data_IF_740301219700
#
_entry.id   IF_740301219700
#
_cell.length_a   1.000
_cell.length_b   1.000
_cell.length_c   1.000
_cell.angle_alpha   90.00
_cell.angle_beta   90.00
_cell.angle_gamma   90.00
#
_symmetry.space_group_name_H-M   'P 1'
#
loop_
_entity.id
_entity.type
_entity.pdbx_description
1 polymer ?
#
# COMPACT_ATOMS: atom_id res chain seq x y z
N UNK A 1 -26.32 -13.11 -19.43
CA UNK A 1 -27.04 -12.91 -18.40
C UNK A 1 -26.32 -11.83 -16.97
N UNK A 2 -26.66 -10.93 -16.33
CA UNK A 2 -26.11 -10.05 -16.01
C UNK A 2 -25.59 -8.81 -16.38
N UNK A 3 -25.75 -8.72 -17.55
CA UNK A 3 -25.36 -7.55 -18.49
C UNK A 3 -26.29 -6.21 -18.74
N UNK A 4 -27.77 -6.59 -17.65
CA UNK A 4 -28.62 -5.55 -17.28
C UNK A 4 -28.75 -5.74 -15.80
N UNK A 5 -29.09 -4.89 -14.65
CA UNK A 5 -29.63 -4.83 -13.64
C UNK A 5 -28.27 -5.75 -12.09
N UNK A 6 -27.45 -6.06 -12.69
CA UNK A 6 -26.40 -6.44 -12.08
C UNK A 6 -25.56 -6.12 -11.38
N UNK A 7 -25.17 -5.31 -10.13
CA UNK A 7 -24.54 -4.33 -9.79
C UNK A 7 -23.58 -4.88 -8.74
N UNK A 8 -22.44 -4.49 -9.09
CA UNK A 8 -20.78 -4.74 -8.29
C UNK A 8 -20.41 -3.87 -8.18
N UNK A 9 -19.50 -3.07 -6.84
CA UNK A 9 -18.71 -2.49 -6.80
C UNK A 9 -17.53 -2.44 -7.27
N UNK A 10 -17.27 -3.77 -6.98
CA UNK A 10 -15.57 -4.33 -6.89
C UNK A 10 -15.56 -5.59 -8.22
N UNK A 11 -16.53 -5.07 -9.40
CA UNK A 11 -16.18 -5.71 -10.58
C UNK A 11 -15.94 -4.29 -11.84
N UNK A 12 -14.25 -4.40 -11.95
CA UNK A 12 -13.56 -3.47 -12.79
C UNK A 12 -13.36 -4.19 -14.33
N UNK A 13 -13.80 -5.66 -14.78
CA UNK A 13 -13.40 -6.24 -16.03
C UNK A 13 -13.87 -6.62 -17.00
N UNK A 14 -14.28 -6.69 -17.95
CA UNK A 14 -15.23 -7.04 -18.87
C UNK A 14 -14.43 -7.67 -19.80
N UNK A 15 -14.57 -8.80 -19.79
CA UNK A 15 -13.83 -9.52 -21.00
C UNK A 15 -15.47 -9.39 -22.11
N UNK A 16 -15.13 -9.15 -23.41
CA UNK A 16 -15.78 -8.94 -24.42
C UNK A 16 -15.38 -9.82 -25.66
N UNK A 17 -16.44 -11.02 -26.50
CA UNK A 17 -16.13 -11.63 -27.44
C UNK A 17 -17.70 -11.31 -28.13
N UNK A 18 -18.04 -10.34 -28.07
CA UNK A 18 -19.48 -10.36 -28.57
C UNK A 18 -19.80 -9.43 -29.37
N UNK A 19 -20.73 -9.15 -30.81
CA UNK A 19 -21.16 -7.46 -31.13
C UNK A 19 -22.07 -7.05 -30.47
N UNK A 20 -21.59 -6.39 -29.35
CA UNK A 20 -22.07 -5.19 -28.76
C UNK A 20 -22.98 -4.13 -29.66
N UNK A 21 -23.93 -3.40 -29.46
CA UNK A 21 -24.05 -2.11 -30.24
C UNK A 21 -24.99 -1.00 -29.49
N UNK A 22 -24.60 -0.37 -29.98
CA UNK A 22 -25.59 1.03 -29.19
C UNK A 22 -25.93 1.04 -27.56
N UNK A 23 -27.11 1.00 -27.00
CA UNK A 23 -27.56 0.77 -25.49
C UNK A 23 -26.95 -0.33 -25.24
N UNK A 24 -27.18 -1.31 -26.07
CA UNK A 24 -26.87 -2.83 -25.10
C UNK A 24 -25.41 -2.62 -24.78
N UNK A 25 -24.23 -1.90 -26.11
CA UNK A 25 -22.93 -1.64 -25.23
C UNK A 25 -22.66 -0.91 -23.93
N UNK A 26 -23.44 0.15 -23.92
CA UNK A 26 -23.32 0.93 -22.57
C UNK A 26 -23.92 0.38 -21.35
N UNK A 27 -24.83 0.07 -21.59
CA UNK A 27 -25.35 -0.89 -20.53
C UNK A 27 -24.17 -2.03 -19.64
N UNK A 28 -23.49 -3.09 -21.32
CA UNK A 28 -22.83 -4.15 -20.83
C UNK A 28 -21.53 -3.22 -20.10
N UNK A 29 -20.91 -2.01 -20.50
CA UNK A 29 -19.61 -1.52 -20.04
C UNK A 29 -20.20 -0.97 -18.37
N UNK A 30 -21.02 -0.08 -18.88
CA UNK A 30 -21.31 0.13 -17.24
C UNK A 30 -21.28 -0.72 -15.80
N UNK A 31 -21.42 -2.16 -16.35
CA UNK A 31 -21.08 -2.91 -15.49
C UNK A 31 -20.04 -2.82 -14.57
N UNK A 32 -18.90 -2.20 -15.18
CA UNK A 32 -17.67 -1.96 -14.51
C UNK A 32 -16.95 -0.65 -13.84
N UNK A 33 -17.58 0.08 -14.00
CA UNK A 33 -17.71 1.78 -14.14
C UNK A 33 -18.23 1.94 -12.45
N UNK A 34 -18.50 1.33 -11.48
CA UNK A 34 -19.20 1.53 -10.14
C UNK A 34 -18.04 2.29 -9.37
N UNK A 35 -18.41 3.47 -8.69
CA UNK A 35 -17.35 4.01 -7.71
C UNK A 35 -16.69 2.89 -6.42
N UNK A 36 -15.86 2.66 -6.07
CA UNK A 36 -15.35 1.93 -5.07
C UNK A 36 -14.56 2.21 -4.17
N UNK A 37 -13.15 2.54 -4.84
CA UNK A 37 -12.13 3.65 -3.64
C UNK A 37 -11.09 4.03 -4.51
N UNK A 38 -10.16 4.73 -4.52
CA UNK A 38 -8.60 5.12 -5.16
C UNK A 38 -8.38 4.30 -6.12
N UNK A 39 -8.32 3.03 -5.85
CA UNK A 39 -7.57 2.01 -6.49
C UNK A 39 -8.39 1.40 -7.92
N UNK A 40 -9.84 2.12 -7.58
CA UNK A 40 -10.66 1.59 -8.83
C UNK A 40 -10.68 3.09 -10.03
N UNK A 41 -10.04 3.44 -10.29
CA UNK A 41 -9.89 4.42 -11.15
C UNK A 41 -11.00 5.12 -12.12
N UNK A 42 -10.89 3.52 -13.13
CA UNK A 42 -11.99 3.15 -14.03
C UNK A 42 -12.69 2.12 -14.15
N UNK A 43 -13.01 1.44 -15.36
CA UNK A 43 -13.02 -0.01 -16.37
C UNK A 43 -12.62 -0.67 -16.94
N UNK A 44 -12.27 -1.39 -17.01
CA UNK A 44 -11.61 -2.02 -18.17
C UNK A 44 -12.30 -3.04 -19.22
N UNK A 45 -12.37 -2.92 -19.99
CA UNK A 45 -13.06 -3.21 -21.11
C UNK A 45 -11.89 -3.88 -22.58
N UNK A 46 -11.85 -5.20 -22.08
CA UNK A 46 -11.40 -5.79 -22.98
C UNK A 46 -11.85 -6.38 -24.25
N UNK A 47 -11.62 -6.23 -25.52
CA UNK A 47 -12.39 -6.37 -26.37
C UNK A 47 -11.82 -7.49 -27.53
N UNK A 48 -12.17 -8.92 -27.87
CA UNK A 48 -11.73 -9.54 -28.88
C UNK A 48 -12.21 -9.58 -30.68
N UNK A 49 -12.76 -8.05 -30.37
CA UNK A 49 -13.79 -8.00 -31.83
C UNK A 49 -13.27 -6.38 -31.64
N UNK A 50 -13.35 -5.43 -32.80
CA UNK A 50 -13.44 -4.67 -33.21
C UNK A 50 -14.57 -3.88 -32.92
N UNK A 51 -14.67 -2.87 -31.89
CA UNK A 51 -15.79 -2.59 -31.21
C UNK A 51 -15.68 -0.94 -30.19
N UNK A 52 -14.62 -0.59 -31.40
CA UNK A 52 -14.15 1.03 -31.37
C UNK A 52 -15.25 1.74 -31.72
N UNK A 53 -15.28 1.84 -33.16
CA UNK A 53 -16.19 2.92 -33.89
C UNK A 53 -17.69 2.39 -33.60
N UNK A 54 -18.23 0.82 -33.04
CA UNK A 54 -19.05 0.85 -32.28
C UNK A 54 -19.56 1.53 -31.04
N UNK A 55 -18.45 1.78 -30.35
CA UNK A 55 -18.33 2.70 -28.71
C UNK A 55 -18.50 4.06 -28.96
N UNK A 56 -17.83 4.33 -30.04
CA UNK A 56 -17.97 6.14 -30.57
C UNK A 56 -19.00 6.27 -31.01
N UNK A 57 -19.57 5.51 -31.89
CA UNK A 57 -21.08 5.48 -32.71
C UNK A 57 -22.04 5.89 -30.93
N UNK A 58 -21.89 4.72 -30.24
CA UNK A 58 -22.73 4.59 -28.70
C UNK A 58 -22.87 5.66 -28.18
N UNK A 59 -21.72 6.28 -27.87
CA UNK A 59 -21.35 7.41 -26.90
C UNK A 59 -21.87 8.43 -27.45
N UNK A 60 -21.23 9.00 -29.05
CA UNK A 60 -21.98 10.22 -29.86
C UNK A 60 -23.44 10.02 -30.00
N UNK A 61 -24.31 8.95 -30.07
CA UNK A 61 -25.75 8.66 -29.52
C UNK A 61 -26.27 9.28 -28.69
N UNK A 62 -25.61 9.29 -27.57
CA UNK A 62 -26.24 9.77 -26.15
C UNK A 62 -25.65 11.15 -25.55
N UNK A 63 -24.45 11.61 -26.39
CA UNK A 63 -23.75 12.98 -25.93
C UNK A 63 -23.31 13.79 -27.09
N UNK A 64 -22.49 14.84 -27.09
CA UNK A 64 -21.82 15.37 -28.26
C UNK A 64 -20.36 14.55 -28.24
N UNK A 65 -19.56 15.82 -29.50
CA UNK A 65 -18.43 15.33 -30.22
C UNK A 65 -17.58 15.48 -29.30
N UNK A 66 -17.66 16.17 -27.91
CA UNK A 66 -16.50 15.93 -26.50
C UNK A 66 -16.48 14.98 -25.63
N UNK A 67 -17.81 14.65 -25.55
CA UNK A 67 -18.41 13.49 -24.84
C UNK A 67 -17.67 12.45 -24.88
N UNK A 68 -16.73 12.05 -25.73
CA UNK A 68 -15.97 11.18 -26.03
C UNK A 68 -14.80 11.47 -25.17
N UNK A 69 -14.01 12.26 -24.75
CA UNK A 69 -13.05 12.83 -24.43
C UNK A 69 -13.18 12.36 -22.52
N UNK A 70 -14.48 12.81 -22.36
CA UNK A 70 -14.48 12.91 -21.06
C UNK A 70 -14.99 11.23 -20.59
N UNK A 71 -15.63 10.78 -21.95
CA UNK A 71 -15.93 8.96 -20.80
C UNK A 71 -14.96 8.11 -21.53
N UNK A 72 -14.19 8.26 -22.22
CA UNK A 72 -13.06 7.36 -22.99
C UNK A 72 -11.95 7.80 -21.79
N UNK A 73 -10.80 6.94 -21.43
CA UNK A 73 -9.78 7.01 -20.55
C UNK A 73 -9.09 7.51 -21.94
N UNK A 74 -7.39 8.28 -21.55
CA UNK A 74 -6.60 8.59 -22.20
C UNK A 74 -5.85 7.51 -22.67
N UNK A 75 -5.15 7.59 -23.82
CA UNK A 75 -4.27 7.15 -24.34
C UNK A 75 -2.72 6.63 -23.12
N UNK A 76 -2.07 5.05 -23.20
CA UNK A 76 -0.93 5.28 -22.81
C UNK A 76 0.33 6.14 -22.52
N UNK A 77 0.47 7.10 -23.82
CA UNK A 77 1.47 7.76 -24.44
C UNK A 77 1.04 9.24 -23.64
N UNK A 78 -0.19 9.39 -23.40
CA UNK A 78 -0.58 10.69 -22.82
C UNK A 78 -0.74 10.36 -21.41
N UNK A 79 -0.91 9.42 -20.38
CA UNK A 79 -0.14 9.35 -19.06
C UNK A 79 1.21 9.09 -18.95
N UNK A 80 1.51 8.34 -19.99
CA UNK A 80 3.88 7.92 -20.07
C UNK A 80 4.06 9.94 -19.91
N UNK A 81 3.75 10.68 -21.16
CA UNK A 81 4.59 11.81 -21.41
C UNK A 81 3.82 13.25 -20.85
N UNK A 82 2.24 12.93 -20.25
CA UNK A 82 1.48 14.27 -20.05
C UNK A 82 0.97 14.63 -21.31
N UNK A 83 -0.28 15.09 -20.50
CA UNK A 83 -1.43 15.74 -21.65
C UNK A 83 -1.93 16.88 -21.09
N UNK A 84 -2.68 18.09 -21.72
CA UNK A 84 -3.17 18.75 -21.42
C UNK A 84 -4.66 18.71 -21.36
N UNK A 85 -5.54 18.90 -20.39
CA UNK A 85 -6.93 18.42 -20.01
C UNK A 85 -8.10 19.27 -20.87
N UNK A 86 -8.62 18.32 -21.70
CA UNK A 86 -9.58 19.38 -22.72
C UNK A 86 -10.04 20.05 -22.34
N UNK A 87 -11.00 19.37 -21.26
CA UNK A 87 -12.49 19.66 -20.12
C UNK A 87 -11.72 20.57 -18.91
N UNK A 88 -10.83 20.93 -18.40
CA UNK A 88 -10.28 22.12 -17.26
C UNK A 88 -9.30 23.09 -18.02
N UNK A 89 -8.47 22.64 -19.05
CA UNK A 89 -6.89 23.27 -19.59
C UNK A 89 -6.13 23.03 -18.45
N UNK A 90 -5.89 21.99 -17.66
CA UNK A 90 -4.75 22.51 -16.94
C UNK A 90 -3.76 20.86 -17.75
N UNK A 91 -2.55 21.45 -17.42
CA UNK A 91 -1.68 20.73 -17.66
C UNK A 91 -1.15 19.18 -16.67
N UNK A 92 -1.39 18.17 -17.09
CA UNK A 92 -1.12 17.20 -16.14
C UNK A 92 0.02 16.56 -16.82
N UNK A 93 0.95 16.30 -15.77
CA UNK A 93 2.41 15.53 -15.81
C UNK A 93 2.27 14.21 -15.92
N UNK A 94 3.06 13.73 -17.50
CA UNK A 94 3.70 12.29 -17.41
C UNK A 94 3.72 11.97 -16.22
N UNK A 95 3.84 10.65 -16.54
CA UNK A 95 4.85 9.23 -15.44
C UNK A 95 6.29 9.78 -15.50
N UNK A 96 6.73 10.13 -16.88
CA UNK A 96 8.33 10.17 -16.62
C UNK A 96 8.72 11.59 -16.36
N UNK A 97 7.96 12.17 -16.19
CA UNK A 97 8.22 13.69 -15.16
C UNK A 97 8.32 13.52 -13.97
N UNK A 98 7.61 12.46 -13.79
CA UNK A 98 7.48 12.61 -11.93
C UNK A 98 8.28 11.61 -11.73
N UNK A 99 8.70 10.94 -12.20
CA UNK A 99 10.06 9.93 -12.15
C UNK A 99 11.14 10.38 -12.06
N UNK A 100 11.52 11.37 -12.82
CA UNK A 100 12.11 12.09 -13.33
C UNK A 100 12.77 12.91 -12.17
N UNK A 101 11.46 13.72 -11.81
CA UNK A 101 12.00 14.69 -10.83
C UNK A 101 12.40 14.07 -9.23
N UNK A 102 11.04 13.19 -9.27
CA UNK A 102 11.37 12.05 -8.18
C UNK A 102 13.23 12.04 -7.65
N UNK A 103 14.02 11.62 -8.90
CA UNK A 103 15.31 10.98 -8.97
C UNK A 103 15.91 12.39 -8.63
N UNK A 104 15.83 13.08 -8.99
CA UNK A 104 16.56 14.58 -9.53
C UNK A 104 16.47 14.84 -7.95
N UNK A 105 15.24 15.25 -7.44
CA UNK A 105 15.09 16.11 -5.97
C UNK A 105 15.52 14.72 -5.08
N UNK A 106 15.15 13.69 -4.92
CA UNK A 106 15.14 12.79 -4.25
C UNK A 106 15.67 11.50 -4.18
N UNK A 107 17.41 11.96 -4.92
CA UNK A 107 17.61 10.57 -4.81
C UNK A 107 18.24 9.65 -3.75
N UNK A 108 17.92 10.40 -2.39
CA UNK A 108 17.89 9.71 -1.79
C UNK A 108 16.71 9.72 -0.79
N UNK A 109 15.70 8.70 -0.83
CA UNK A 109 14.99 8.77 -0.06
C UNK A 109 15.12 8.49 1.47
N UNK A 110 16.42 8.17 2.02
CA UNK A 110 16.02 7.78 3.30
C UNK A 110 16.23 9.18 4.26
N UNK A 111 17.17 10.12 3.01
CA UNK A 111 17.37 11.54 4.19
C UNK A 111 16.44 12.56 3.56
N UNK A 112 15.39 12.53 3.82
CA UNK A 112 14.59 13.83 3.74
C UNK A 112 14.04 14.46 5.10
N UNK A 113 14.80 15.07 5.10
CA UNK A 113 15.27 16.12 6.48
C UNK A 113 14.05 17.32 6.64
N UNK A 114 14.56 18.06 6.07
CA UNK A 114 12.96 19.22 5.88
C UNK A 114 11.81 19.59 5.72
N UNK A 115 11.27 19.89 6.94
CA UNK A 115 9.66 19.93 6.93
C UNK A 115 9.38 19.81 5.67
N UNK A 116 9.82 20.91 5.03
CA UNK A 116 9.58 21.68 3.54
C UNK A 116 9.66 20.34 2.21
N UNK A 117 10.80 19.70 2.30
CA UNK A 117 11.19 18.52 1.38
C UNK A 117 10.51 17.35 1.62
N UNK A 118 9.75 17.07 3.15
CA UNK A 118 8.54 15.82 3.71
C UNK A 118 7.54 16.25 2.70
N UNK A 119 7.13 17.67 2.69
CA UNK A 119 6.06 18.11 1.88
C UNK A 119 6.02 17.72 0.43
N UNK A 120 7.18 18.34 -0.11
CA UNK A 120 7.07 18.43 -1.57
C UNK A 120 7.32 16.77 -1.69
N UNK A 121 7.85 16.01 -1.55
CA UNK A 121 8.59 14.58 -1.60
C UNK A 121 6.77 13.73 -1.65
N UNK A 122 6.28 14.35 -0.40
CA UNK A 122 4.81 13.73 -0.47
C UNK A 122 4.06 14.25 -1.39
N UNK A 123 3.88 15.21 -1.75
CA UNK A 123 3.12 15.61 -2.88
C UNK A 123 3.26 14.54 -4.46
N UNK A 124 4.83 14.93 -4.30
CA UNK A 124 5.62 14.46 -6.15
C UNK A 124 4.87 12.66 -5.68
N UNK A 125 5.63 12.04 -4.61
CA UNK A 125 4.93 10.74 -4.51
C UNK A 125 3.60 10.36 -4.51
N UNK A 126 2.50 10.81 -3.68
CA UNK A 126 1.13 11.18 -4.08
C UNK A 126 0.93 11.08 -5.56
N UNK A 127 1.34 11.71 -6.37
CA UNK A 127 1.23 11.83 -7.84
C UNK A 127 1.84 10.42 -8.61
N UNK A 128 3.27 10.08 -8.12
CA UNK A 128 3.81 8.98 -9.09
C UNK A 128 2.64 7.94 -8.39
N UNK A 129 2.35 7.43 -7.15
CA UNK A 129 1.15 6.44 -6.89
C UNK A 129 0.00 6.34 -7.72
N UNK A 130 -0.60 7.55 -8.00
CA UNK A 130 -1.62 7.28 -8.64
C UNK A 130 -1.82 7.74 -10.68
N UNK A 131 -0.42 7.76 -10.55
CA UNK A 131 0.10 7.80 -12.18
C UNK A 131 0.15 6.12 -12.19
N UNK A 132 1.13 5.20 -11.36
CA UNK A 132 1.23 4.07 -11.25
C UNK A 132 -0.13 2.87 -11.04
N UNK A 133 -0.93 3.50 -10.64
CA UNK A 133 -2.23 2.78 -10.24
C UNK A 133 -2.97 2.62 -11.73
N UNK A 134 -3.18 4.03 -12.25
CA UNK A 134 -3.62 3.87 -13.76
C UNK A 134 -2.87 3.34 -14.44
N UNK A 135 -1.26 3.26 -14.89
CA UNK A 135 -1.03 2.63 -15.62
C UNK A 135 -0.65 1.03 -15.63
N UNK A 136 -1.21 0.49 -14.39
CA UNK A 136 -0.62 -0.80 -14.05
C UNK A 136 -2.42 -1.40 -14.70
N UNK A 137 -3.40 -0.96 -15.74
CA UNK A 137 -4.31 -1.21 -16.22
C UNK A 137 -4.00 -1.31 -18.10
N UNK A 138 -2.58 -1.15 -17.98
CA UNK A 138 -2.26 -0.53 -19.68
C UNK A 138 -1.30 -2.52 -19.89
N UNK A 139 -1.39 -2.90 -20.96
CA UNK A 139 -0.67 -4.02 -21.46
C UNK A 139 1.06 -3.44 -21.55
N UNK A 140 1.26 -2.37 -21.83
CA UNK A 140 2.40 -1.62 -22.59
C UNK A 140 2.99 -1.78 -20.96
N UNK A 141 2.42 -0.90 -20.32
CA UNK A 141 3.02 -1.04 -19.00
C UNK A 141 3.64 -1.87 -18.39
N UNK A 142 2.97 -3.25 -18.07
CA UNK A 142 3.02 -4.31 -18.01
C UNK A 142 4.22 -5.17 -18.47
N UNK A 143 4.38 -5.19 -19.63
CA UNK A 143 4.99 -5.29 -20.29
C UNK A 143 6.80 -4.61 -19.72
N UNK A 144 6.62 -3.58 -19.83
CA UNK A 144 7.78 -2.77 -19.32
C UNK A 144 8.14 -2.80 -17.69
N UNK A 145 7.19 -3.39 -16.83
CA UNK A 145 7.78 -3.65 -15.62
C UNK A 145 7.94 -5.05 -15.75
N UNK A 146 7.45 -6.14 -16.82
CA UNK A 146 7.98 -7.49 -17.01
C UNK A 146 9.82 -7.60 -17.19
N UNK A 147 9.63 -7.00 -18.18
CA UNK A 147 11.30 -6.39 -18.63
C UNK A 147 12.50 -6.19 -17.64
N UNK A 148 12.12 -5.81 -16.58
CA UNK A 148 13.29 -5.44 -15.62
C UNK A 148 13.81 -6.65 -14.70
N UNK A 149 12.75 -7.21 -15.06
CA UNK A 149 13.57 -8.77 -14.45
C UNK A 149 13.94 -9.50 -14.68
N UNK A 150 13.61 -9.78 -16.49
CA UNK A 150 13.82 -10.24 -17.29
C UNK A 150 15.60 -10.42 -17.52
N UNK A 151 15.87 -11.86 -17.70
CA UNK A 151 17.31 -12.17 -18.04
C UNK A 151 17.67 -11.61 -19.60
N UNK A 152 18.19 -10.96 -19.91
CA UNK A 152 18.41 -10.48 -21.37
C UNK A 152 19.70 -11.22 -22.13
N UNK A 153 20.53 -11.77 -21.12
CA UNK A 153 21.31 -12.91 -21.41
C UNK A 153 20.89 -14.37 -21.68
N UNK A 154 19.93 -14.77 -21.29
CA UNK A 154 18.66 -15.89 -21.39
C UNK A 154 17.91 -15.97 -22.80
N UNK A 155 18.29 -16.26 -23.70
CA UNK A 155 17.76 -16.30 -25.03
C UNK A 155 16.47 -16.67 -25.14
N UNK A 156 16.37 -17.62 -24.09
CA UNK A 156 15.21 -18.89 -24.23
C UNK A 156 14.20 -18.18 -23.43
N UNK A 157 14.66 -17.53 -22.17
CA UNK A 157 13.79 -16.02 -21.46
C UNK A 157 13.35 -15.00 -22.26
N UNK A 158 13.70 -14.53 -23.37
CA UNK A 158 13.62 -13.32 -23.82
C UNK A 158 12.90 -13.50 -25.20
N UNK A 159 13.07 -14.83 -25.84
CA UNK A 159 11.74 -15.75 -26.77
C UNK A 159 10.51 -15.86 -26.46
N UNK A 160 10.24 -16.30 -25.09
CA UNK A 160 9.19 -16.25 -24.24
C UNK A 160 8.98 -15.28 -23.99
N UNK A 161 9.67 -14.41 -23.46
CA UNK A 161 9.33 -12.90 -23.28
C UNK A 161 8.10 -11.80 -24.00
N UNK A 162 9.03 -12.22 -25.05
CA UNK A 162 8.41 -11.45 -26.58
C UNK A 162 7.00 -12.35 -27.11
N UNK A 163 6.86 -13.74 -27.01
CA UNK A 163 5.62 -14.37 -27.44
C UNK A 163 4.44 -13.99 -26.56
N UNK A 164 4.96 -13.79 -25.11
CA UNK A 164 3.85 -13.41 -24.01
C UNK A 164 3.53 -12.35 -23.92
N UNK A 165 4.24 -11.27 -24.54
CA UNK A 165 3.60 -9.34 -24.49
C UNK A 165 3.08 -9.35 -25.94
N UNK A 166 3.50 -10.26 -27.03
CA UNK A 166 3.34 -9.94 -28.24
C UNK A 166 4.69 -8.62 -29.03
N UNK A 167 6.03 -8.82 -28.82
CA UNK A 167 6.41 -7.86 -28.78
C UNK A 167 7.96 -8.22 -29.66
N UNK A 168 7.96 -7.45 -30.51
CA UNK A 168 9.29 -7.26 -31.43
C UNK A 168 10.91 -7.33 -30.91
N UNK A 169 11.70 -7.18 -31.30
CA UNK A 169 13.13 -6.85 -31.28
C UNK A 169 13.03 -5.69 -31.16
N UNK A 170 12.88 -4.85 -31.69
CA UNK A 170 12.59 -2.87 -32.05
C UNK A 170 12.00 -2.38 -31.08
N UNK A 171 11.19 -2.96 -30.56
CA UNK A 171 9.69 -2.69 -29.37
C UNK A 171 10.53 -2.71 -28.45
N UNK A 172 11.45 -4.05 -27.69
CA UNK A 172 12.18 -4.60 -26.82
C UNK A 172 13.30 -3.33 -26.70
N UNK A 173 13.86 -3.02 -27.96
CA UNK A 173 14.93 -1.96 -27.53
C UNK A 173 14.49 -0.36 -27.29
N UNK A 174 13.60 0.11 -27.90
CA UNK A 174 12.31 1.25 -27.73
C UNK A 174 11.94 0.86 -25.97
N UNK A 175 11.24 0.45 -25.49
CA UNK A 175 11.24 -0.32 -23.97
C UNK A 175 12.61 -0.10 -23.08
N UNK A 176 13.35 -0.37 -23.33
CA UNK A 176 14.75 -0.36 -23.04
C UNK A 176 15.21 0.83 -22.47
N UNK A 177 14.66 1.86 -23.39
CA UNK A 177 15.31 2.85 -23.67
C UNK A 177 14.76 3.69 -22.44
N UNK A 178 13.25 3.62 -21.95
CA UNK A 178 12.48 3.87 -20.75
C UNK A 178 13.44 3.80 -19.96
N UNK A 179 13.46 4.75 -18.96
CA UNK A 179 13.75 4.59 -17.74
C UNK A 179 13.29 4.40 -17.04
N UNK A 180 12.90 3.19 -15.82
CA UNK A 180 11.75 3.31 -14.59
C UNK A 180 12.49 2.81 -13.56
N UNK A 181 11.94 3.15 -12.23
CA UNK A 181 12.75 3.31 -10.89
C UNK A 181 12.92 1.55 -10.71
N UNK A 182 13.92 1.20 -9.95
CA UNK A 182 14.38 -0.22 -9.48
C UNK A 182 12.81 -0.59 -8.82
N UNK A 183 12.57 -1.71 -8.60
CA UNK A 183 11.64 -1.84 -7.35
C UNK A 183 12.26 -1.75 -5.62
N UNK A 184 13.25 -1.69 -5.53
CA UNK A 184 14.01 -1.52 -4.60
C UNK A 184 13.98 0.12 -4.40
N UNK A 185 13.97 1.19 -5.45
CA UNK A 185 14.25 2.18 -5.43
C UNK A 185 12.41 2.94 -4.84
N UNK A 186 11.38 2.21 -5.48
CA UNK A 186 10.68 2.59 -5.36
C UNK A 186 9.66 1.88 -3.47
N UNK A 187 10.53 1.02 -2.91
CA UNK A 187 10.20 0.69 -1.59
C UNK A 187 10.70 1.81 -1.28
N UNK A 188 12.26 1.71 -1.08
CA UNK A 188 12.70 3.13 -0.42
C UNK A 188 11.59 4.31 -0.25
N UNK A 189 11.16 4.54 -1.35
CA UNK A 189 10.38 5.81 -1.21
C UNK A 189 8.67 5.55 -0.58
N UNK A 190 8.38 4.56 -0.70
CA UNK A 190 7.24 3.73 -0.11
C UNK A 190 7.28 3.83 1.47
N UNK A 191 8.63 3.43 2.08
CA UNK A 191 9.10 3.78 3.90
C UNK A 191 9.15 4.63 3.66
N UNK A 192 9.55 6.35 3.31
CA UNK A 192 10.08 7.21 3.59
C UNK A 192 8.60 8.11 3.42
N UNK A 193 7.39 7.58 2.58
CA UNK A 193 6.23 8.57 2.51
C UNK A 193 5.53 7.94 3.87
N UNK A 194 5.22 6.57 3.99
CA UNK A 194 4.91 6.03 5.47
C UNK A 194 5.73 6.59 6.69
N UNK A 195 6.95 6.99 6.76
CA UNK A 195 7.17 7.48 7.88
C UNK A 195 7.42 8.98 7.81
N UNK A 196 6.71 9.77 6.79
CA UNK A 196 6.30 10.94 6.88
C UNK A 196 5.05 11.17 7.51
N UNK A 197 4.07 10.25 6.55
CA UNK A 197 2.89 10.39 7.72
C UNK A 197 2.43 9.93 8.88
N UNK A 198 3.46 9.49 9.32
CA UNK A 198 3.27 8.37 10.88
C UNK A 198 3.62 9.93 11.51
N UNK A 199 4.64 10.62 11.02
CA UNK A 199 5.70 11.58 12.07
C UNK A 199 4.36 12.78 11.74
N UNK A 200 3.93 13.26 11.10
CA UNK A 200 2.91 13.99 10.89
C UNK A 200 1.90 13.84 11.47
N UNK A 201 1.13 12.54 11.91
CA UNK A 201 0.03 11.90 12.84
C UNK A 201 0.41 12.49 14.23
N UNK A 202 1.89 11.73 14.54
CA UNK A 202 2.20 12.19 15.86
C UNK A 202 2.40 13.92 16.28
N UNK A 203 2.72 14.47 15.24
CA UNK A 203 2.95 16.05 15.53
C UNK A 203 1.65 16.93 15.84
N UNK A 204 0.50 15.98 14.85
CA UNK A 204 -1.03 16.84 14.72
C UNK A 204 -1.18 16.05 16.58
N UNK A 205 -1.04 15.22 17.21
CA UNK A 205 -1.53 15.00 18.00
C UNK A 205 -0.35 15.47 19.35
N UNK A 206 0.75 15.50 19.32
CA UNK A 206 1.74 16.80 19.76
C UNK A 206 1.32 18.27 19.85
N UNK A 207 0.54 18.70 19.06
CA UNK A 207 0.53 20.13 18.72
C UNK A 207 -0.65 21.00 19.35
N UNK A 208 -1.23 19.95 20.34
CA UNK A 208 -1.78 20.90 21.48
C UNK A 208 -0.47 22.05 22.15
N UNK A 209 0.77 22.09 21.49
CA UNK A 209 1.63 22.65 22.45
C UNK A 209 2.69 23.56 21.49
N UNK A 210 2.86 23.06 20.37
CA UNK A 210 3.49 23.83 19.12
C UNK A 210 3.34 23.93 17.98
N UNK A 211 3.38 24.59 17.05
CA UNK A 211 2.56 25.41 16.24
C UNK A 211 3.67 24.48 14.74
N UNK A 212 3.46 23.78 13.91
CA UNK A 212 3.44 23.08 12.72
C UNK A 212 4.46 24.68 11.87
N UNK A 213 5.83 24.58 11.74
CA UNK A 213 6.76 25.86 11.09
C UNK A 213 5.33 25.91 9.28
N UNK A 214 4.76 24.37 9.03
CA UNK A 214 4.40 24.62 7.47
C UNK A 214 2.88 23.61 7.70
N UNK A 215 2.17 24.32 7.05
CA UNK A 215 0.78 23.74 6.38
C UNK A 215 0.51 23.00 5.46
N UNK A 216 0.17 21.88 6.60
CA UNK A 216 0.02 20.18 5.38
C UNK A 216 -1.49 20.07 5.30
N UNK A 217 -2.67 21.08 5.46
CA UNK A 217 -3.90 20.39 4.87
C UNK A 217 -4.20 20.11 3.61
N UNK A 218 -3.11 20.96 2.63
CA UNK A 218 -3.08 20.74 1.14
C UNK A 218 -2.66 19.34 0.73
N UNK A 219 -2.11 18.71 1.97
CA UNK A 219 -1.29 17.17 1.76
C UNK A 219 -2.57 16.51 1.83
N UNK A 220 -2.68 15.61 0.69
CA UNK A 220 -3.36 14.19 0.85
C UNK A 220 -2.77 13.28 0.73
N UNK A 221 -2.97 12.26 1.48
CA UNK A 221 -1.98 10.81 1.47
C UNK A 221 -2.75 9.75 1.34
N UNK A 222 -2.24 9.31 -0.34
CA UNK A 222 -2.57 7.94 -0.97
C UNK A 222 -2.84 6.62 -0.23
N UNK A 223 -3.74 6.81 0.73
CA UNK A 223 -3.55 5.94 2.21
C UNK A 223 -4.27 4.22 1.15
N UNK A 224 -5.36 4.52 0.25
CA UNK A 224 -6.15 3.67 -0.30
C UNK A 224 -4.92 2.28 -1.30
N UNK A 225 -4.06 3.64 -1.96
CA UNK A 225 -3.33 3.03 -3.10
C UNK A 225 -2.24 2.41 -2.23
N UNK A 226 -1.70 2.35 -1.18
CA UNK A 226 -0.64 1.83 -0.16
C UNK A 226 -0.96 0.49 0.07
N UNK A 227 -2.27 0.47 0.80
CA UNK A 227 -3.17 -0.64 0.77
C UNK A 227 -3.65 -1.59 0.50
N UNK A 228 -3.98 -0.92 -1.51
CA UNK A 228 -3.69 -1.93 -2.32
C UNK A 228 -2.57 -3.08 -2.42
N UNK A 229 -1.43 -2.44 -2.56
CA UNK A 229 -0.02 -3.41 -2.56
C UNK A 229 0.98 -3.76 -1.61
N UNK A 230 -0.04 -3.75 -0.03
CA UNK A 230 0.62 -4.31 0.96
C UNK A 230 0.73 -5.83 0.85
N UNK A 231 1.92 -5.82 1.10
CA UNK A 231 2.37 -7.38 1.18
C UNK A 231 1.97 -7.70 2.80
N UNK A 232 1.39 -9.00 2.36
CA UNK A 232 0.86 -9.77 3.85
C UNK A 232 1.91 -10.65 4.28
N UNK A 233 2.03 -10.26 5.69
CA UNK A 233 2.77 -10.90 6.52
C UNK A 233 3.43 -12.03 6.28
N UNK A 234 2.37 -13.51 5.94
CA UNK A 234 2.97 -14.59 5.19
C UNK A 234 4.19 -14.43 4.45
N UNK A 235 4.14 -13.40 3.38
CA UNK A 235 4.55 -13.35 2.23
C UNK A 235 6.45 -12.91 3.24
N UNK A 236 6.27 -11.66 3.88
CA UNK A 236 7.43 -11.53 3.99
C UNK A 236 8.27 -12.18 5.25
N UNK A 237 7.69 -13.44 5.76
CA UNK A 237 7.98 -14.52 6.47
C UNK A 237 8.56 -15.25 4.85
N UNK A 238 8.02 -15.68 4.32
CA UNK A 238 8.77 -16.17 3.40
C UNK A 238 10.19 -15.91 2.54
N UNK A 239 9.67 -14.57 2.77
CA UNK A 239 11.36 -14.11 2.13
C UNK A 239 12.11 -14.03 2.96
N UNK A 240 11.82 -13.94 4.59
CA UNK A 240 12.67 -14.27 5.71
C UNK A 240 13.83 -15.34 5.28
N UNK A 241 12.93 -16.80 4.91
CA UNK A 241 13.43 -17.86 4.73
C UNK A 241 14.20 -18.46 3.27
N UNK A 242 13.55 -17.07 2.77
CA UNK A 242 14.09 -17.34 0.96
C UNK A 242 15.90 -16.25 1.16
N UNK A 243 15.29 -15.23 1.71
CA UNK A 243 16.60 -14.44 1.89
C UNK A 243 17.68 -14.83 2.95
N UNK A 244 17.55 -15.45 3.62
CA UNK A 244 18.44 -16.19 5.08
C UNK A 244 19.23 -17.58 4.28
N UNK A 245 19.12 -18.22 3.19
CA UNK A 245 19.40 -19.31 2.45
C UNK A 245 20.30 -18.60 1.42
N UNK A 246 20.59 -17.39 1.03
CA UNK A 246 21.00 -16.28 0.07
C UNK A 246 21.99 -15.71 0.83
N UNK A 247 21.61 -14.44 1.94
CA UNK A 247 22.40 -14.06 2.41
C UNK A 247 23.79 -14.76 4.01
N UNK A 248 24.90 -14.37 4.01
CA UNK A 248 25.77 -15.21 5.25
C UNK A 248 25.10 -14.71 6.45
N UNK A 249 25.01 -13.18 6.58
CA UNK A 249 25.15 -12.40 7.65
C UNK A 249 23.10 -12.11 8.29
N UNK A 250 22.87 -12.60 9.61
CA UNK A 250 21.64 -11.79 10.03
C UNK A 250 21.28 -10.37 9.85
N UNK A 251 22.84 -9.73 10.13
CA UNK A 251 22.08 -7.83 9.47
C UNK A 251 21.83 -7.60 8.63
N UNK A 252 22.27 -7.88 7.28
CA UNK A 252 22.30 -8.23 6.18
C UNK A 252 20.56 -8.67 5.92
N UNK A 253 20.48 -9.51 6.54
CA UNK A 253 18.80 -10.06 6.37
C UNK A 253 17.89 -9.15 6.98
N UNK A 254 18.54 -8.53 8.57
CA UNK A 254 17.47 -7.63 9.21
C UNK A 254 17.01 -5.97 8.72
N UNK A 255 18.23 -5.78 7.72
CA UNK A 255 18.20 -4.55 7.05
C UNK A 255 16.95 -4.52 5.97
N UNK A 256 16.87 -5.52 5.22
CA UNK A 256 16.49 -6.16 3.82
C UNK A 256 14.91 -6.33 4.31
N UNK A 257 14.92 -7.17 5.36
CA UNK A 257 13.29 -6.88 6.09
C UNK A 257 12.72 -6.16 6.74
N UNK A 258 13.44 -5.41 7.44
CA UNK A 258 13.49 -4.23 7.90
C UNK A 258 12.27 -3.02 6.63
N UNK A 259 13.44 -2.78 5.65
CA UNK A 259 12.55 -2.25 4.16
C UNK A 259 11.26 -2.47 3.89
N UNK A 260 11.56 -3.77 3.58
CA UNK A 260 9.77 -4.53 3.40
C UNK A 260 9.05 -4.19 4.62
N UNK A 261 9.22 -4.27 5.40
CA UNK A 261 8.29 -4.31 6.82
C UNK A 261 7.85 -2.44 6.86
N UNK A 262 8.93 -1.31 6.91
CA UNK A 262 8.33 -0.19 6.91
C UNK A 262 7.90 0.20 5.17
N UNK A 263 7.75 -0.16 4.16
CA UNK A 263 6.91 0.00 3.31
C UNK A 263 5.72 -0.65 3.47
N UNK A 264 5.23 -1.14 4.56
CA UNK A 264 3.82 -1.79 4.31
C UNK A 264 3.33 -0.92 5.06
N UNK A 265 1.90 -0.15 5.77
CA UNK A 265 1.28 0.51 6.32
C UNK A 265 1.06 -0.27 7.51
N UNK A 266 0.22 -1.46 7.17
CA UNK A 266 -0.02 -2.40 8.54
C UNK A 266 1.06 -3.47 8.84
N UNK A 267 1.92 -3.62 8.66
CA UNK A 267 3.35 -4.11 9.15
C UNK A 267 4.00 -3.42 9.73
N UNK A 268 4.23 -2.41 9.61
CA UNK A 268 5.14 -1.34 10.40
C UNK A 268 5.01 -1.39 11.71
N UNK A 269 4.55 -1.92 12.49
CA UNK A 269 4.28 -2.11 14.09
C UNK A 269 4.93 -2.98 14.31
N UNK A 270 4.82 -4.49 13.93
CA UNK A 270 5.38 -5.49 13.61
C UNK A 270 7.21 -5.72 13.38
N UNK A 271 7.63 -4.25 12.98
CA UNK A 271 9.26 -4.33 12.30
C UNK A 271 9.73 -4.57 13.89
N UNK A 272 9.98 -4.55 15.45
CA UNK A 272 10.30 -4.82 16.19
C UNK A 272 10.48 -6.16 16.57
N UNK A 273 9.13 -6.89 16.21
CA UNK A 273 8.75 -8.17 16.51
C UNK A 273 9.52 -8.88 15.55
N UNK A 274 9.58 -8.82 14.46
CA UNK A 274 10.33 -9.64 13.39
C UNK A 274 11.38 -9.68 13.17
N UNK A 275 12.09 -8.32 13.30
CA UNK A 275 13.84 -8.26 14.02
C UNK A 275 14.18 -8.97 15.05
N UNK A 276 13.30 -8.78 16.16
CA UNK A 276 13.51 -9.81 17.04
C UNK A 276 13.64 -11.65 17.09
N UNK A 277 12.32 -11.59 16.18
CA UNK A 277 12.31 -12.94 15.60
C UNK A 277 13.59 -13.61 14.68
N UNK A 278 14.32 -12.95 14.28
CA UNK A 278 15.24 -12.73 13.04
C UNK A 278 16.63 -13.21 13.94
N UNK A 279 16.57 -12.26 14.75
CA UNK A 279 18.14 -12.30 15.64
C UNK A 279 17.79 -13.61 16.73
N UNK A 280 16.71 -13.30 17.28
CA UNK A 280 16.97 -14.45 18.20
C UNK A 280 16.21 -16.04 18.23
N UNK A 281 15.85 -16.26 16.63
CA UNK A 281 15.39 -17.63 15.78
C UNK A 281 17.01 -18.38 15.35
N UNK A 282 17.27 -19.72 15.12
CA UNK A 282 17.93 -20.30 14.68
C UNK A 282 17.43 -20.64 13.35
N UNK A 283 17.28 -19.59 12.23
CA UNK A 283 16.65 -19.55 11.25
C UNK A 283 17.62 -21.62 10.00
N UNK A 284 18.38 -21.25 10.56
CA UNK A 284 18.88 -22.73 9.67
C UNK A 284 18.52 -24.19 9.71
N UNK A 285 17.85 -23.82 11.10
CA UNK A 285 16.45 -25.15 11.46
C UNK A 285 15.55 -25.40 10.88
N UNK A 286 14.71 -24.21 10.48
CA UNK A 286 13.90 -23.67 9.75
C UNK A 286 13.48 -24.79 8.63
N UNK A 287 12.97 -25.94 8.15
CA UNK A 287 13.00 -26.58 7.42
C UNK A 287 12.24 -26.02 5.53
N UNK A 288 11.01 -25.92 5.83
CA UNK A 288 10.48 -24.97 4.90
C UNK A 288 9.50 -24.13 5.30
N UNK A 289 8.67 -22.94 4.15
CA UNK A 289 8.10 -22.16 4.28
C UNK A 289 7.07 -22.25 5.60
N UNK A 290 6.03 -23.07 5.41
CA UNK A 290 4.78 -23.34 6.81
C UNK A 290 5.85 -23.38 8.47
N UNK A 291 6.91 -23.86 7.48
CA UNK A 291 7.76 -23.80 9.74
C UNK A 291 8.12 -22.58 10.40
N UNK A 292 8.61 -21.67 9.12
CA UNK A 292 8.80 -20.72 9.34
C UNK A 292 7.77 -19.49 9.91
N UNK A 293 6.84 -19.67 9.74
CA UNK A 293 5.58 -19.11 9.91
C UNK A 293 4.98 -19.40 11.34
N UNK A 294 4.74 -21.18 11.36
CA UNK A 294 4.53 -21.72 12.52
C UNK A 294 5.74 -20.78 13.58
N UNK A 295 6.75 -21.15 13.68
CA UNK A 295 7.56 -20.67 14.67
C UNK A 295 7.76 -19.19 15.05
N UNK A 296 7.04 -18.46 14.10
CA UNK A 296 7.29 -16.86 13.89
C UNK A 296 5.98 -16.77 15.07
N UNK A 297 4.89 -17.52 14.61
CA UNK A 297 3.77 -17.38 15.72
C UNK A 297 3.60 -17.89 16.82
N UNK A 298 4.59 -18.79 17.26
CA UNK A 298 5.09 -19.38 18.40
C UNK A 298 6.07 -18.59 19.30
N UNK A 299 6.67 -17.80 18.71
CA UNK A 299 7.69 -16.54 19.26
C UNK A 299 6.87 -15.55 19.61
N UNK A 300 5.55 -15.44 18.89
CA UNK A 300 5.36 -13.69 18.65
C UNK A 300 3.99 -13.90 19.51
N UNK A 301 3.30 -15.14 20.24
CA UNK A 301 2.87 -15.02 21.06
C UNK A 301 3.17 -15.63 22.40
N UNK A 302 4.61 -15.58 22.45
CA UNK A 302 5.43 -15.93 23.65
C UNK A 302 6.02 -14.39 24.42
N UNK A 303 5.83 -13.48 23.42
CA UNK A 303 6.73 -12.03 23.68
C UNK A 303 5.64 -10.94 23.92
N UNK A 304 4.20 -11.47 23.00
CA UNK A 304 2.90 -10.57 23.37
C UNK A 304 2.34 -11.38 25.07
N UNK A 305 2.77 -12.63 25.44
CA UNK A 305 2.10 -12.71 26.84
C UNK A 305 3.58 -11.74 28.02
N UNK A 306 4.56 -11.92 27.37
CA UNK A 306 5.75 -11.37 28.21
C UNK A 306 5.12 -9.66 27.80
N UNK A 307 5.11 -9.22 26.96
CA UNK A 307 4.80 -7.68 27.17
C UNK A 307 4.12 -7.12 27.14
N UNK A 308 2.76 -7.96 27.52
CA UNK A 308 1.23 -7.89 28.26
C UNK A 308 1.76 -7.88 29.57
N UNK A 309 2.35 -8.87 30.57
CA UNK A 309 2.44 -8.56 31.50
C UNK A 309 3.29 -7.77 32.40
N UNK A 310 4.65 -7.26 31.64
CA UNK A 310 4.93 -5.92 31.45
C UNK A 310 4.30 -4.57 31.79
N UNK A 311 3.37 -4.62 30.82
CA UNK A 311 2.77 -3.41 30.65
C UNK A 311 2.09 -3.20 31.71
N UNK A 312 1.48 -4.63 32.75
CA UNK A 312 -0.01 -4.32 33.12
C UNK A 312 0.96 -3.88 34.67
N UNK A 313 2.11 -4.70 34.90
CA UNK A 313 3.54 -4.51 35.95
C UNK A 313 3.92 -2.70 35.94
N UNK A 314 4.45 -2.48 35.22
CA UNK A 314 5.12 -0.92 34.65
C UNK A 314 3.94 -0.09 35.20
N UNK A 315 2.97 -0.22 34.70
CA UNK A 315 1.89 0.85 34.78
C UNK A 315 0.61 0.45 36.13
N UNK A 316 0.88 -0.42 36.80
CA UNK A 316 -0.38 -0.77 38.28
C UNK A 316 -1.49 -0.95 37.67
N UNK A 317 -1.60 -1.95 36.80
CA UNK A 317 -3.05 -2.04 36.38
C UNK A 317 -3.51 -2.89 36.98
N UNK A 318 -5.03 -3.16 36.89
CA UNK A 318 -5.96 -4.31 37.83
C UNK A 318 -5.60 -5.34 36.91
N UNK A 319 -5.32 -6.83 37.37
CA UNK A 319 -4.42 -7.51 35.81
C UNK A 319 -5.85 -7.83 35.48
N UNK A 320 -6.24 -8.44 35.84
CA UNK A 320 -7.62 -9.17 35.31
C UNK A 320 -8.84 -8.79 34.51
N UNK A 321 -8.73 -7.56 35.16
CA UNK A 321 -9.58 -6.17 33.60
C UNK A 321 -8.83 -5.86 32.82
N UNK A 322 -7.14 -5.62 32.90
CA UNK A 322 -6.48 -5.43 31.86
C UNK A 322 -6.11 -6.30 30.87
N UNK A 323 -6.28 -8.25 31.21
CA UNK A 323 -5.86 -8.81 30.48
C UNK A 323 -7.01 -9.50 29.63
N UNK A 324 -8.76 -8.81 30.13
CA UNK A 324 -9.55 -9.11 29.21
C UNK A 324 -9.64 -7.92 28.09
N UNK A 325 -9.38 -6.41 28.72
CA UNK A 325 -9.40 -5.05 27.70
C UNK A 325 -8.45 -5.74 26.73
N UNK A 326 -7.06 -6.04 26.78
CA UNK A 326 -6.41 -6.26 25.72
C UNK A 326 -6.64 -7.42 24.46
N UNK A 327 -7.05 -8.72 25.52
CA UNK A 327 -7.34 -9.68 24.54
C UNK A 327 -8.67 -9.08 23.84
N UNK A 328 -9.60 -8.32 24.28
CA UNK A 328 -10.58 -7.88 23.63
C UNK A 328 -10.47 -7.12 22.64
N UNK A 329 -9.69 -5.78 23.03
CA UNK A 329 -8.67 -5.10 21.70
C UNK A 329 -7.92 -5.84 20.72
N UNK A 330 -7.01 -7.04 21.00
CA UNK A 330 -6.34 -7.57 19.90
C UNK A 330 -7.76 -8.31 18.99
N UNK A 331 -8.77 -8.84 19.70
CA UNK A 331 -9.90 -9.55 18.86
C UNK A 331 -10.54 -8.43 17.66
N UNK A 332 -10.66 -7.25 18.51
CA UNK A 332 -11.24 -6.34 17.28
C UNK A 332 -10.32 -5.66 16.46
N UNK A 333 -8.81 -5.65 17.06
CA UNK A 333 -7.96 -5.30 16.01
C UNK A 333 -7.72 -3.85 16.28
N UNK A 334 -8.25 -3.19 17.26
CA UNK A 334 -8.19 -1.59 18.12
C UNK A 334 -8.43 -1.27 19.19
N UNK A 335 -8.00 -0.28 19.94
CA UNK A 335 -8.41 0.03 21.17
C UNK A 335 -9.03 1.13 21.28
N UNK A 336 -10.07 0.99 22.21
CA UNK A 336 -11.23 2.06 22.35
C UNK A 336 -10.75 2.54 23.62
N UNK A 337 -11.07 3.70 23.58
CA UNK A 337 -11.42 4.68 24.65
C UNK A 337 -12.97 4.38 25.15
N UNK A 338 -13.72 4.62 24.32
CA UNK A 338 -15.29 4.69 24.87
C UNK A 338 -15.59 3.54 25.12
N UNK A 339 -16.66 3.54 26.46
CA UNK A 339 -17.31 2.35 27.18
C UNK A 339 -16.04 2.86 28.99
N UNK A 340 -16.29 2.03 29.63
CA UNK A 340 -16.21 1.76 30.94
C UNK A 340 -15.13 0.96 31.20
N UNK A 341 -14.42 0.08 30.31
CA UNK A 341 -13.36 -1.19 30.10
C UNK A 341 -12.28 -0.57 30.94
N UNK A 342 -11.96 0.74 29.95
CA UNK A 342 -10.68 1.12 29.97
C UNK A 342 -10.13 2.05 31.40
N UNK A 343 -11.58 2.30 32.06
CA UNK A 343 -11.35 2.93 33.35
C UNK A 343 -11.21 2.04 34.28
N UNK A 344 -11.86 0.68 34.04
CA UNK A 344 -11.69 -0.23 35.26
C UNK A 344 -10.16 -1.05 35.07
N UNK A 345 -9.77 -0.64 34.16
CA UNK A 345 -8.35 -1.49 34.16
C UNK A 345 -7.26 -0.46 34.85
N UNK A 346 -7.34 1.17 35.05
CA UNK A 346 -6.66 1.95 35.74
C UNK A 346 -6.52 1.96 37.57
N UNK A 347 -5.23 1.86 38.26
CA UNK A 347 -4.77 2.07 39.44
C UNK A 347 -6.00 2.59 40.00
N UNK A 348 -6.65 2.13 41.39
CA UNK A 348 -7.55 2.70 42.55
C UNK A 348 -7.04 4.45 42.32
N UNK A 349 -7.83 5.36 41.93
CA UNK A 349 -7.50 6.84 41.74
C UNK A 349 -8.96 7.48 41.64
N UNK A 350 -8.90 8.41 42.41
CA UNK A 350 -10.09 9.64 41.91
C UNK A 350 -9.88 10.02 40.69
N UNK A 351 -11.32 10.37 39.90
CA UNK A 351 -11.30 10.76 38.75
C UNK A 351 -11.23 11.97 38.92
N UNK A 352 -11.38 12.66 40.22
CA UNK A 352 -10.61 14.25 39.92
C UNK A 352 -9.37 14.02 40.46
N UNK A 353 -8.62 13.23 40.35
CA UNK A 353 -7.16 14.00 40.66
C UNK A 353 -6.17 14.21 39.09
N UNK A 354 -5.68 15.07 39.07
CA UNK A 354 -5.63 15.75 37.94
C UNK A 354 -4.73 14.70 36.95
N UNK A 355 -3.94 14.08 37.75
CA UNK A 355 -3.39 13.03 36.94
C UNK A 355 -3.75 12.01 36.71
N UNK A 356 -5.02 11.82 36.89
CA UNK A 356 -5.79 10.88 36.25
C UNK A 356 -6.35 10.61 34.91
N UNK A 357 -6.27 11.89 34.05
CA UNK A 357 -6.19 11.92 32.41
C UNK A 357 -5.56 11.96 32.03
N UNK A 358 -4.16 12.40 32.21
CA UNK A 358 -3.08 11.70 31.60
C UNK A 358 -2.38 10.77 31.76
N UNK A 359 -2.32 10.21 33.07
CA UNK A 359 -2.31 8.55 33.00
C UNK A 359 -3.18 7.51 32.04
N UNK A 360 -4.48 7.90 32.35
CA UNK A 360 -5.66 7.46 31.29
C UNK A 360 -5.45 7.14 29.41
N UNK A 361 -4.74 8.45 29.35
CA UNK A 361 -4.03 9.22 27.89
C UNK A 361 -3.04 7.58 27.98
N UNK A 362 -2.11 7.77 28.82
CA UNK A 362 -1.23 6.97 27.92
C UNK A 362 -1.04 5.12 28.38
N UNK A 363 -1.67 5.06 29.79
CA UNK A 363 -2.14 3.77 29.48
C UNK A 363 -2.58 3.47 28.21
N UNK A 364 -3.85 4.13 27.58
CA UNK A 364 -4.54 3.61 26.55
C UNK A 364 -3.18 3.70 25.05
N UNK A 365 -2.31 5.32 25.03
CA UNK A 365 -1.93 4.53 23.68
C UNK A 365 -0.62 3.51 23.87
N UNK A 366 0.17 2.98 25.76
CA UNK A 366 0.64 1.83 25.46
C UNK A 366 0.04 0.89 24.94
N UNK A 367 -1.26 0.79 25.37
CA UNK A 367 -2.13 -0.48 24.78
C UNK A 367 -2.38 -0.30 23.14
N UNK A 368 -2.79 0.80 22.90
CA UNK A 368 -2.71 0.66 21.44
C UNK A 368 -2.03 0.42 20.19
N UNK A 369 -0.56 1.11 20.93
CA UNK A 369 0.77 0.68 20.53
C UNK A 369 0.88 -1.00 20.18
N UNK A 370 0.57 -1.79 21.47
CA UNK A 370 0.67 -3.06 22.13
C UNK A 370 -0.46 -4.07 20.60
N UNK A 371 -1.43 -3.83 20.80
CA UNK A 371 -2.43 -3.93 19.72
C UNK A 371 -1.95 -3.62 18.47
N UNK A 372 -1.32 -2.87 18.18
CA UNK A 372 -1.42 -2.43 16.76
C UNK A 372 0.11 -3.03 16.21
N UNK A 373 1.13 -3.94 17.28
CA UNK A 373 2.49 -4.30 17.32
C UNK A 373 1.94 -6.06 16.82
N UNK A 374 0.97 -6.42 17.74
CA UNK A 374 0.21 -7.98 18.08
C UNK A 374 -1.42 -8.48 17.48
N UNK A 375 -1.98 -7.35 17.13
CA UNK A 375 -2.99 -7.72 15.97
C UNK A 375 -2.80 -8.75 14.85
N UNK A 376 -3.75 -9.59 14.76
CA UNK A 376 -3.24 -10.88 13.88
C UNK A 376 -2.43 -12.17 14.58
N UNK A 377 -1.95 -11.83 15.47
CA UNK A 377 -1.14 -13.01 15.74
C UNK A 377 -1.76 -14.22 16.84
N UNK A 378 -3.05 -14.11 17.35
CA UNK A 378 -3.76 -14.46 18.07
C UNK A 378 -3.22 -14.53 19.82
N UNK A 379 -3.25 -16.22 20.26
CA UNK A 379 -3.52 -16.90 21.10
C UNK A 379 -3.91 -16.47 22.52
N UNK A 380 -3.57 -16.70 23.77
CA UNK A 380 -4.12 -16.26 24.96
C UNK A 380 -3.04 -15.35 26.02
N UNK A 381 -3.81 -14.73 26.76
CA UNK A 381 -2.65 -13.84 28.23
C UNK A 381 -3.09 -14.57 29.25
#
# INVERSE_FOLDING_TARGET
MFLTGFDAPTLNTLFVDKNLRYHGLIQAYSRTNRIYDATKTFGNIVTFRDLEQATIDAITLFGDKNTKNVVLEKSYDEYMQGYTDASTGEACRGYLDVVAELQQRFPDPDNIVTEKDKKDFAKLFGEYLRADNILQNYDEFAGLQALQTLDINNAEAVERFKQTYYLTDDDIQTMQSIEIPSARLIQNYRSSYNDIRDWIRRQKDADNQNKATIDWDDVVFEVDLLKSQEINLDYILELIFEHNKKVKSKAELVEEIRRVIRASIGNRAKESLVVDFINQTNLDSIKDKANIIDEFFKFAQAEQQKEAQALIDDENLNPDSAKRYILTSLKREYASENGTELNDILPKMSPLNPEYLTKKQTVFQKIANFVEKFKGVGGSL
#
